data_IF_814586624192
#
_entry.id   IF_814586624192
#
_cell.length_a   1.000
_cell.length_b   1.000
_cell.length_c   1.000
_cell.angle_alpha   90.00
_cell.angle_beta   90.00
_cell.angle_gamma   90.00
#
_symmetry.space_group_name_H-M   'P 1'
#
loop_
_entity.id
_entity.type
_entity.pdbx_description
1 polymer ?
#
# COMPACT_ATOMS: atom_id res chain seq x y z
N UNK A 1 -24.26 -8.36 9.26
CA UNK A 1 -24.77 -9.84 8.44
C UNK A 1 -26.17 -10.21 8.61
N UNK A 2 -26.42 -10.96 7.06
CA UNK A 2 -27.59 -10.98 6.71
C UNK A 2 -27.65 -12.38 6.45
N UNK A 3 -29.23 -12.88 7.50
CA UNK A 3 -29.45 -14.21 7.28
C UNK A 3 -31.00 -14.58 6.58
N UNK A 4 -30.90 -15.24 5.91
CA UNK A 4 -31.92 -15.40 5.12
C UNK A 4 -32.45 -17.23 4.48
N UNK A 5 -33.34 -17.38 3.86
CA UNK A 5 -33.32 -18.94 3.34
C UNK A 5 -34.11 -18.17 2.10
N UNK A 6 -33.35 -19.12 1.23
CA UNK A 6 -34.12 -19.18 -0.31
C UNK A 6 -34.51 -20.69 -0.40
N UNK A 7 -35.54 -20.90 -1.61
CA UNK A 7 -35.87 -22.18 -2.00
C UNK A 7 -34.72 -22.13 -3.48
N UNK A 8 -33.93 -23.74 -3.06
CA UNK A 8 -33.47 -24.25 -4.62
C UNK A 8 -33.65 -25.33 -5.04
N UNK A 9 -34.07 -25.58 -6.32
CA UNK A 9 -35.20 -26.79 -6.83
C UNK A 9 -35.55 -27.49 -6.09
N UNK A 10 -36.68 -27.26 -4.89
CA UNK A 10 -37.07 -27.63 -4.24
C UNK A 10 -36.82 -27.77 -2.60
N UNK A 11 -35.37 -27.15 -2.60
CA UNK A 11 -34.55 -27.86 -0.78
C UNK A 11 -34.52 -26.11 -0.55
N UNK A 12 -34.91 -26.21 0.72
CA UNK A 12 -34.74 -24.74 1.72
C UNK A 12 -33.52 -24.87 2.15
N UNK A 13 -32.48 -23.33 1.39
CA UNK A 13 -31.07 -23.35 1.80
C UNK A 13 -31.22 -22.11 2.90
N UNK A 14 -30.52 -22.01 3.78
CA UNK A 14 -29.92 -21.20 4.77
C UNK A 14 -28.81 -20.39 4.05
N UNK A 15 -29.02 -19.30 4.09
CA UNK A 15 -27.63 -18.45 3.60
C UNK A 15 -27.36 -17.31 4.54
N UNK A 16 -25.82 -17.49 4.86
CA UNK A 16 -26.21 -15.77 5.67
C UNK A 16 -24.14 -15.27 5.04
N UNK A 17 -24.75 -14.13 4.59
CA UNK A 17 -24.10 -13.24 4.44
C UNK A 17 -22.94 -12.43 5.52
N UNK A 18 -21.78 -12.76 5.26
CA UNK A 18 -21.08 -11.88 6.47
C UNK A 18 -19.78 -11.41 5.62
N UNK A 19 -20.20 -10.22 5.26
CA UNK A 19 -19.45 -8.67 4.85
C UNK A 19 -17.76 -8.78 5.87
N UNK A 20 -16.96 -9.08 4.64
CA UNK A 20 -15.29 -8.41 5.21
C UNK A 20 -15.18 -7.48 6.42
N UNK A 21 -14.46 -7.95 7.11
CA UNK A 21 -14.27 -6.77 7.74
C UNK A 21 -13.33 -5.89 7.48
N UNK A 22 -13.88 -4.33 7.31
CA UNK A 22 -12.89 -3.08 7.52
C UNK A 22 -11.50 -3.42 7.85
N UNK A 23 -10.14 -3.04 7.39
CA UNK A 23 -8.90 -2.98 7.60
C UNK A 23 -8.97 -2.27 8.98
N UNK A 24 -9.17 -1.31 9.43
CA UNK A 24 -9.29 -1.02 11.02
C UNK A 24 -9.61 -1.85 11.89
N UNK A 25 -10.74 -2.65 11.76
CA UNK A 25 -11.26 -3.87 12.74
C UNK A 25 -9.83 -5.49 12.48
N UNK A 26 -9.13 -4.73 12.04
CA UNK A 26 -8.76 -6.21 11.81
C UNK A 26 -7.52 -6.27 12.66
N UNK A 27 -6.92 -8.04 13.33
CA UNK A 27 -7.63 -9.22 12.56
C UNK A 27 -9.02 -9.14 13.42
N UNK A 28 -9.94 -9.79 13.27
CA UNK A 28 -10.74 -10.67 13.61
C UNK A 28 -10.74 -11.80 14.71
N UNK A 29 -10.71 -12.01 15.88
CA UNK A 29 -10.45 -12.80 16.54
C UNK A 29 -11.47 -13.81 17.69
N UNK A 30 -11.31 -15.29 17.98
CA UNK A 30 -11.91 -15.09 19.20
C UNK A 30 -11.26 -15.52 20.29
N UNK A 31 -11.78 -16.13 21.48
CA UNK A 31 -11.07 -16.48 22.85
C UNK A 31 -10.03 -15.39 23.03
N UNK A 32 -9.98 -13.63 22.89
CA UNK A 32 -9.20 -12.95 23.42
C UNK A 32 -7.86 -12.96 23.25
N UNK A 33 -7.61 -13.42 22.13
CA UNK A 33 -6.12 -14.05 21.40
C UNK A 33 -5.78 -13.79 20.27
N UNK A 34 -5.54 -12.50 19.78
CA UNK A 34 -5.30 -12.70 18.07
C UNK A 34 -4.28 -13.46 17.23
N UNK A 35 -3.73 -14.05 18.28
CA UNK A 35 -2.18 -15.25 17.65
C UNK A 35 -2.67 -16.43 17.36
N UNK A 36 -3.88 -16.90 18.64
CA UNK A 36 -4.36 -17.85 17.80
C UNK A 36 -5.79 -18.12 17.99
N UNK A 37 -6.64 -17.22 17.75
CA UNK A 37 -7.85 -16.84 17.29
C UNK A 37 -8.49 -16.20 16.41
N UNK A 38 -7.48 -15.98 15.70
CA UNK A 38 -7.08 -15.64 13.81
C UNK A 38 -7.82 -16.41 13.11
N UNK A 39 -8.86 -16.46 11.92
CA UNK A 39 -8.87 -17.48 10.76
C UNK A 39 -8.76 -17.02 9.96
N UNK A 40 -8.69 -17.47 8.82
CA UNK A 40 -9.47 -17.14 7.24
C UNK A 40 -9.75 -18.28 6.75
N UNK A 41 -10.95 -18.15 6.01
CA UNK A 41 -11.66 -19.21 4.80
C UNK A 41 -11.07 -19.40 3.76
N UNK A 42 -10.68 -20.28 3.35
CA UNK A 42 -10.54 -20.84 2.20
C UNK A 42 -12.25 -22.04 1.61
N UNK A 43 -12.04 -22.10 0.50
CA UNK A 43 -12.81 -23.03 -0.16
C UNK A 43 -12.77 -24.62 0.87
N UNK A 44 -12.01 -24.57 1.24
CA UNK A 44 -12.24 -26.29 1.67
C UNK A 44 -12.05 -26.24 3.32
N UNK A 45 -11.79 -25.39 4.11
CA UNK A 45 -12.47 -25.03 5.41
C UNK A 45 -11.53 -23.32 6.13
N UNK A 46 -11.69 -23.55 7.13
CA UNK A 46 -11.74 -22.19 8.03
C UNK A 46 -9.79 -22.77 8.36
N UNK A 47 -8.93 -21.99 8.69
CA UNK A 47 -7.63 -22.11 8.68
C UNK A 47 -7.17 -21.19 10.10
N UNK A 48 -6.14 -21.61 10.70
CA UNK A 48 -5.21 -20.50 11.64
C UNK A 48 -4.80 -19.23 10.46
N UNK A 49 -4.48 -18.28 11.24
CA UNK A 49 -3.81 -17.21 10.61
C UNK A 49 -2.23 -17.82 10.97
N UNK A 50 -0.99 -17.56 10.44
CA UNK A 50 0.07 -17.39 10.99
C UNK A 50 0.61 -16.17 11.68
N UNK A 51 1.10 -16.26 12.48
CA UNK A 51 1.87 -14.97 13.29
C UNK A 51 2.45 -14.03 12.09
N UNK A 52 2.85 -13.84 11.24
CA UNK A 52 3.51 -13.11 10.78
C UNK A 52 1.46 -12.37 9.53
N UNK A 53 0.51 -13.29 9.34
CA UNK A 53 -0.30 -12.70 8.75
C UNK A 53 -0.99 -11.66 10.20
N UNK A 54 -1.45 -12.20 11.13
CA UNK A 54 -1.97 -11.35 12.26
C UNK A 54 -1.36 -10.10 12.95
N UNK A 55 0.36 -9.92 12.36
CA UNK A 55 1.41 -9.11 12.62
C UNK A 55 0.60 -8.29 11.38
N UNK A 56 0.75 -8.49 10.31
CA UNK A 56 0.65 -7.82 8.68
C UNK A 56 -0.84 -6.98 9.31
N UNK A 57 -1.90 -8.10 9.53
CA UNK A 57 -3.54 -7.08 9.73
C UNK A 57 -3.23 -6.10 11.15
N UNK A 58 -2.44 -6.14 11.70
CA UNK A 58 -2.45 -5.22 13.09
C UNK A 58 -1.49 -4.06 12.35
N UNK A 59 -0.27 -4.35 11.65
CA UNK A 59 0.05 -3.46 10.62
C UNK A 59 -1.07 -2.02 9.97
N UNK A 60 -2.01 -3.39 8.88
CA UNK A 60 -2.21 -2.69 8.01
C UNK A 60 -4.02 -1.87 9.01
N UNK A 61 -4.37 -2.51 10.14
CA UNK A 61 -5.65 -1.51 10.86
C UNK A 61 -5.11 -0.23 11.20
N UNK A 62 -3.99 0.08 11.43
CA UNK A 62 -3.09 1.44 11.99
C UNK A 62 -4.11 2.45 10.75
N UNK A 63 -5.49 3.13 10.97
CA UNK A 63 -5.88 4.65 10.11
C UNK A 63 -4.86 5.56 9.83
N UNK A 64 -3.59 5.20 10.06
CA UNK A 64 -2.21 6.68 10.14
C UNK A 64 -1.38 6.12 8.76
N UNK A 65 -1.95 4.94 8.26
CA UNK A 65 -1.12 4.12 6.79
C UNK A 65 0.67 4.25 7.76
N UNK A 66 1.12 3.42 6.86
CA UNK A 66 2.84 3.01 7.17
C UNK A 66 3.60 4.26 6.32
N UNK A 67 2.88 4.77 5.36
CA UNK A 67 3.61 5.68 4.27
C UNK A 67 3.89 6.89 4.75
N UNK A 68 3.14 7.60 6.00
CA UNK A 68 3.77 8.65 6.49
C UNK A 68 4.92 8.00 7.68
N UNK A 69 5.46 7.28 7.87
CA UNK A 69 6.32 7.20 8.65
C UNK A 69 7.26 7.78 8.13
N UNK A 70 8.56 8.18 9.12
CA UNK A 70 9.39 8.75 9.11
C UNK A 70 10.72 7.53 8.80
N UNK A 71 11.69 7.57 8.09
CA UNK A 71 12.59 6.68 7.60
C UNK A 71 14.30 7.36 8.12
N UNK A 72 14.38 6.97 9.36
CA UNK A 72 16.05 7.85 10.21
C UNK A 72 16.97 7.26 9.12
N UNK A 73 17.34 8.27 8.67
CA UNK A 73 18.86 8.00 8.20
C UNK A 73 18.40 8.00 6.84
N UNK A 74 17.79 8.44 6.18
CA UNK A 74 16.98 8.32 4.90
C UNK A 74 17.00 9.80 4.29
N UNK A 75 17.44 10.93 3.25
CA UNK A 75 17.46 12.02 3.25
C UNK A 75 17.18 12.45 2.10
N UNK A 76 17.47 13.86 1.19
CA UNK A 76 17.05 14.11 -0.03
C UNK A 76 18.30 13.77 -0.55
N UNK A 77 19.38 13.38 -0.07
CA UNK A 77 20.64 12.85 -1.21
C UNK A 77 20.32 11.78 -1.61
N UNK A 78 19.08 11.08 -0.94
CA UNK A 78 18.31 9.12 -1.23
C UNK A 78 17.73 9.21 -2.43
N UNK A 79 16.99 10.67 -3.04
CA UNK A 79 16.33 11.17 -4.18
C UNK A 79 16.84 10.65 -5.70
N UNK A 80 16.07 9.80 -6.27
CA UNK A 80 16.35 10.39 -7.88
C UNK A 80 15.49 11.54 -8.09
N UNK A 81 16.70 12.22 -8.57
CA UNK A 81 16.25 14.06 -8.86
C UNK A 81 15.69 13.73 -10.19
N UNK A 82 16.06 12.97 -11.34
CA UNK A 82 15.25 12.82 -12.44
C UNK A 82 13.71 12.21 -12.02
N UNK A 83 12.92 11.05 -11.35
CA UNK A 83 11.58 10.97 -10.88
C UNK A 83 11.29 11.72 -10.10
N UNK A 84 11.77 13.03 -9.45
CA UNK A 84 11.04 14.24 -8.92
C UNK A 84 10.71 15.23 -9.92
N UNK A 85 11.67 14.90 -10.86
CA UNK A 85 11.38 16.65 -12.02
C UNK A 85 10.62 15.98 -12.86
N UNK A 86 10.06 14.67 -13.41
CA UNK A 86 9.66 14.04 -13.99
C UNK A 86 8.10 14.26 -13.20
N UNK A 87 8.02 13.89 -12.28
CA UNK A 87 6.56 13.87 -11.11
C UNK A 87 6.03 15.48 -11.29
N UNK A 88 7.07 16.62 -11.10
CA UNK A 88 7.20 18.11 -11.01
C UNK A 88 6.25 18.87 -12.68
N UNK A 89 6.62 18.15 -13.44
CA UNK A 89 6.42 18.44 -14.56
C UNK A 89 4.82 18.29 -15.20
N UNK A 90 4.77 16.96 -14.82
CA UNK A 90 3.49 16.12 -14.80
C UNK A 90 2.50 16.89 -14.10
N UNK A 91 3.05 17.37 -12.53
CA UNK A 91 1.84 18.10 -11.66
C UNK A 91 1.69 19.25 -11.95
N UNK A 92 2.57 19.94 -12.80
CA UNK A 92 1.93 21.27 -12.89
C UNK A 92 1.43 21.23 -14.72
N UNK A 93 1.53 20.72 -15.49
CA UNK A 93 1.14 20.11 -16.41
C UNK A 93 -0.72 20.19 -15.98
N UNK A 94 -1.05 18.71 -14.89
CA UNK A 94 -2.46 19.05 -14.76
C UNK A 94 -2.91 19.95 -13.88
N UNK A 95 -2.16 21.15 -13.26
CA UNK A 95 -2.13 21.75 -12.24
C UNK A 95 -1.57 23.02 -12.62
N UNK A 96 -1.72 24.09 -13.55
CA UNK A 96 -0.76 25.02 -14.62
C UNK A 96 -1.03 25.87 -12.90
N UNK A 97 -1.94 26.45 -12.40
CA UNK A 97 -2.05 27.46 -11.81
C UNK A 97 -1.79 27.72 -9.98
N UNK A 98 -1.44 25.72 -9.63
CA UNK A 98 -1.26 25.39 -8.88
C UNK A 98 -0.31 26.17 -7.58
N UNK A 99 -0.20 26.38 -6.42
CA UNK A 99 0.68 27.27 -5.67
C UNK A 99 1.90 26.12 -5.32
N UNK A 100 1.78 24.76 -5.48
CA UNK A 100 2.76 24.29 -5.17
C UNK A 100 4.02 24.33 -6.44
N UNK A 101 3.68 24.74 -7.23
CA UNK A 101 4.70 24.93 -8.68
C UNK A 101 5.76 25.64 -8.01
N UNK A 102 5.99 26.91 -7.66
CA UNK A 102 6.69 27.62 -7.21
C UNK A 102 7.42 27.60 -5.84
N UNK A 103 7.55 26.15 -5.49
CA UNK A 103 8.26 25.19 -4.67
C UNK A 103 9.31 24.62 -5.01
N UNK A 104 10.17 24.81 -4.26
CA UNK A 104 11.58 24.19 -4.38
C UNK A 104 10.99 22.79 -3.57
N UNK A 105 12.26 21.89 -3.93
CA UNK A 105 11.92 20.66 -4.07
C UNK A 105 11.75 19.95 -2.70
N UNK A 106 12.40 20.65 -1.76
CA UNK A 106 12.25 20.11 -0.50
C UNK A 106 10.64 20.40 0.16
N UNK A 107 10.50 21.68 -0.36
CA UNK A 107 9.11 22.25 0.23
C UNK A 107 7.97 21.30 -0.49
N UNK A 108 8.46 21.14 -1.62
CA UNK A 108 7.13 20.49 -2.36
C UNK A 108 7.09 19.29 -2.22
N UNK A 109 7.83 18.53 -1.49
CA UNK A 109 8.40 16.94 -1.14
C UNK A 109 7.74 16.98 0.30
N UNK A 110 7.79 18.33 1.19
CA UNK A 110 7.44 18.62 2.39
C UNK A 110 5.62 18.55 2.29
N UNK A 111 5.14 19.17 1.06
CA UNK A 111 3.76 19.39 0.97
C UNK A 111 3.59 18.08 0.62
N UNK A 112 3.82 17.28 -0.13
CA UNK A 112 3.06 15.89 0.04
C UNK A 112 3.40 14.69 0.74
N UNK A 113 3.97 15.21 1.81
CA UNK A 113 4.04 14.59 3.20
C UNK A 113 5.36 12.96 2.87
N UNK A 114 6.06 13.47 1.61
CA UNK A 114 7.33 12.72 1.19
C UNK A 114 8.33 12.84 2.15
N UNK A 115 8.41 13.99 2.67
CA UNK A 115 9.67 14.35 3.90
C UNK A 115 9.29 15.20 4.47
N UNK A 116 10.05 15.32 6.04
CA UNK A 116 10.00 16.30 7.01
C UNK A 116 10.50 16.00 7.75
N UNK A 117 10.69 16.20 8.97
CA UNK A 117 10.64 16.68 10.02
C UNK A 117 10.40 15.38 11.20
N UNK A 118 10.65 14.18 11.59
CA UNK A 118 10.55 13.32 12.50
C UNK A 118 10.69 14.45 14.23
N UNK A 119 9.07 14.30 14.66
CA UNK A 119 9.13 14.71 15.79
C UNK A 119 9.61 14.08 17.03
N UNK A 120 10.27 12.97 16.87
CA UNK A 120 10.95 12.06 17.87
C UNK A 120 12.25 12.33 18.01
N UNK A 121 12.89 12.09 16.47
CA UNK A 121 14.34 12.35 16.12
C UNK A 121 14.81 14.01 16.13
N UNK A 122 13.93 14.45 15.98
CA UNK A 122 13.64 15.98 15.09
C UNK A 122 14.84 15.90 14.14
N UNK A 123 15.34 15.21 13.30
CA UNK A 123 16.00 14.68 12.03
C UNK A 123 14.67 15.22 10.92
N UNK A 124 15.42 15.64 9.78
CA UNK A 124 14.87 15.70 8.98
C UNK A 124 15.29 14.65 7.65
N UNK A 125 13.82 13.78 7.49
CA UNK A 125 13.85 12.52 6.38
C UNK A 125 13.21 12.44 5.57
N UNK A 126 13.11 11.08 4.33
CA UNK A 126 12.15 11.01 3.89
C UNK A 126 11.11 10.08 4.62
N UNK A 127 9.73 9.66 4.02
CA UNK A 127 8.67 9.23 4.72
C UNK A 127 9.21 7.89 4.10
N UNK A 128 7.70 6.18 4.62
CA UNK A 128 8.15 5.68 3.47
C UNK A 128 7.83 6.01 2.18
N UNK A 129 6.62 6.78 1.88
CA UNK A 129 6.06 6.70 0.47
C UNK A 129 7.10 7.95 -0.59
N UNK A 130 7.81 8.86 0.25
CA UNK A 130 8.88 9.72 -0.21
C UNK A 130 9.80 8.85 -1.18
N UNK A 131 10.39 7.86 -0.04
CA UNK A 131 11.12 6.91 -0.73
C UNK A 131 10.80 5.67 -1.76
N UNK A 132 9.69 5.51 -1.56
CA UNK A 132 8.93 4.57 -2.52
C UNK A 132 8.85 5.78 -3.65
N UNK A 133 8.43 6.66 -3.59
CA UNK A 133 7.96 7.15 -4.62
C UNK A 133 8.91 8.05 -5.62
N UNK A 134 10.37 8.78 -5.17
CA UNK A 134 11.15 9.15 -5.50
C UNK A 134 12.70 8.83 -5.14
N UNK A 135 12.45 7.68 -4.47
CA UNK A 135 14.11 7.33 -3.97
C UNK A 135 14.48 6.66 -5.10
N UNK A 136 16.53 6.90 -5.17
CA UNK A 136 16.95 5.89 -5.99
C UNK A 136 16.78 4.17 -5.63
N UNK A 137 17.09 3.81 -6.65
CA UNK A 137 16.83 2.31 -6.32
C UNK A 137 17.98 1.47 -5.43
N UNK A 138 18.74 2.05 -4.96
CA UNK A 138 19.69 1.35 -3.89
C UNK A 138 18.98 2.05 -2.51
N UNK A 139 18.65 2.98 -2.97
CA UNK A 139 18.01 2.98 -1.15
C UNK A 139 16.59 2.57 -0.95
N UNK A 140 15.93 2.42 -1.87
CA UNK A 140 14.74 1.89 -1.80
C UNK A 140 15.02 -0.10 -1.45
N UNK A 141 15.98 -0.52 -2.20
CA UNK A 141 16.38 -1.98 -2.23
C UNK A 141 16.91 -2.20 -0.36
N UNK A 142 17.93 -1.28 -0.29
CA UNK A 142 18.48 -1.19 1.39
C UNK A 142 17.59 -1.30 2.19
N UNK A 143 16.38 -0.28 1.92
CA UNK A 143 14.84 -0.74 3.05
C UNK A 143 14.20 -1.14 2.82
N UNK A 144 14.12 -1.98 1.38
CA UNK A 144 13.26 -2.77 2.01
C UNK A 144 13.47 -3.92 0.85
N UNK A 145 14.47 -4.49 0.67
CA UNK A 145 15.48 -5.31 0.22
C UNK A 145 14.77 -6.86 -0.72
N UNK A 146 13.01 -6.68 -0.26
CA UNK A 146 12.51 -7.89 -0.86
C UNK A 146 11.25 -7.05 -2.07
N UNK A 147 11.35 -6.18 -1.98
CA UNK A 147 10.26 -5.31 -2.42
C UNK A 147 10.16 -5.81 -4.56
N UNK A 148 8.90 -5.87 -4.45
CA UNK A 148 8.19 -6.10 -5.86
C UNK A 148 7.24 -5.64 -6.21
N UNK A 149 7.34 -4.69 -7.05
CA UNK A 149 6.06 -3.68 -8.02
C UNK A 149 5.89 -4.71 -9.43
N UNK A 150 4.38 -4.33 -9.69
CA UNK A 150 4.08 -4.75 -11.14
C UNK A 150 3.16 -3.88 -11.43
N UNK A 151 2.72 -3.29 -11.94
CA UNK A 151 1.92 -3.07 -13.04
C UNK A 151 1.07 -3.59 -13.88
N UNK A 152 -0.65 -3.94 -13.29
CA UNK A 152 -1.15 -4.65 -14.14
C UNK A 152 -1.98 -3.84 -15.14
N UNK A 153 -1.92 -3.97 -16.18
CA UNK A 153 -3.06 -3.31 -17.24
C UNK A 153 -4.15 -4.32 -16.95
N UNK A 154 -5.70 -4.49 -17.46
CA UNK A 154 -6.59 -4.79 -17.14
C UNK A 154 -7.96 -4.27 -18.06
N UNK A 155 -7.66 -3.16 -18.74
CA UNK A 155 -8.54 -2.38 -19.12
C UNK A 155 -8.90 -3.09 -20.59
N UNK A 156 -8.42 -3.49 -21.18
CA UNK A 156 -8.65 -4.03 -22.72
C UNK A 156 -8.74 -6.05 -22.51
N UNK A 157 -9.25 -7.12 -21.88
CA UNK A 157 -8.65 -7.96 -21.83
C UNK A 157 -9.74 -9.01 -22.92
N UNK A 158 -8.61 -9.76 -23.55
CA UNK A 158 -9.30 -10.41 -24.61
C UNK A 158 -9.47 -11.84 -24.30
N UNK A 159 -10.64 -12.16 -24.94
CA UNK A 159 -10.74 -13.88 -24.43
C UNK A 159 -9.73 -14.65 -23.64
N UNK A 160 -9.52 -14.90 -22.78
CA UNK A 160 -7.75 -15.83 -22.20
C UNK A 160 -6.85 -15.10 -21.94
N UNK A 161 -7.21 -13.91 -21.80
CA UNK A 161 -5.73 -12.77 -21.58
C UNK A 161 -5.91 -12.70 -20.17
N UNK A 162 -4.73 -12.89 -19.22
CA UNK A 162 -4.97 -12.47 -17.54
C UNK A 162 -4.51 -10.85 -17.40
N UNK A 163 -4.29 -10.08 -18.27
CA UNK A 163 -4.16 -9.19 -18.68
C UNK A 163 -3.69 -8.54 -20.21
N UNK A 164 -3.69 -7.26 -20.35
CA UNK A 164 -3.81 -6.36 -21.12
C UNK A 164 -2.18 -5.87 -22.00
N UNK A 165 -1.26 -5.39 -20.48
CA UNK A 165 -0.34 -5.11 -20.23
C UNK A 165 0.44 -5.19 -18.88
N UNK A 166 1.40 -5.93 -18.83
CA UNK A 166 2.55 -5.75 -17.60
C UNK A 166 3.65 -5.33 -17.70
N UNK A 167 4.01 -4.18 -16.53
CA UNK A 167 5.31 -3.66 -16.50
C UNK A 167 5.84 -4.10 -14.84
N UNK A 168 7.05 -5.45 -15.12
CA UNK A 168 7.59 -5.29 -14.35
C UNK A 168 8.44 -5.00 -13.73
N UNK A 169 8.87 -4.44 -12.48
CA UNK A 169 10.10 -4.51 -11.64
C UNK A 169 11.54 -5.01 -12.51
N UNK A 170 12.28 -4.81 -13.07
CA UNK A 170 13.43 -5.43 -13.22
C UNK A 170 15.22 -5.04 -12.86
N UNK A 171 14.70 -4.59 -11.47
CA UNK A 171 16.32 -3.95 -10.77
C UNK A 171 16.49 -2.81 -11.00
N UNK A 172 16.24 -1.87 -12.37
CA UNK A 172 16.56 -0.29 -12.33
C UNK A 172 15.08 0.33 -12.10
N UNK A 173 15.28 1.21 -10.98
CA UNK A 173 13.95 1.92 -10.22
C UNK A 173 13.73 3.61 -11.09
N UNK A 174 14.23 3.22 -12.46
CA UNK A 174 14.20 4.53 -12.88
C UNK A 174 12.61 4.64 -13.46
N UNK A 175 12.27 5.83 -12.79
CA UNK A 175 10.23 6.58 -13.20
C UNK A 175 9.94 5.79 -12.39
N UNK A 176 9.42 5.66 -11.04
CA UNK A 176 7.98 5.36 -10.82
C UNK A 176 7.16 6.32 -10.70
#
# INVERSE_FOLDING_TARGET
SDVGVCNVKGADIIFIHVPRAEYKYRPVYINENPMKGTFKRNHEGDYHCTADEVRAMFRDSNDSGNDGSFLAGFTLDDIDINSLRSYRIEFEHRNPTHVWNGLDDADFLEKMSCYGTDRTTKEKCLTIAGLLMFGKGTAVIERFGNIRMDYIDKSNLTLGSRWSDRVTYDGMWENN
#
